data_IF_457771518914
#
_entry.id   IF_457771518914
#
_cell.length_a   1.000
_cell.length_b   1.000
_cell.length_c   1.000
_cell.angle_alpha   90.00
_cell.angle_beta   90.00
_cell.angle_gamma   90.00
#
_symmetry.space_group_name_H-M   'P 1'
#
loop_
_entity.id
_entity.type
_entity.pdbx_description
1 polymer ?
#
# COMPACT_ATOMS: atom_id res chain seq x y z
N UNK A 1 6.09 10.76 11.17
CA UNK A 1 5.68 10.84 9.99
C UNK A 1 5.52 12.04 9.27
N UNK A 2 6.05 12.14 8.42
CA UNK A 2 6.81 13.61 7.32
C UNK A 2 6.48 13.16 6.23
N UNK A 3 5.37 14.12 5.36
CA UNK A 3 4.96 14.00 3.97
C UNK A 3 6.04 15.17 3.08
N UNK A 4 6.28 15.11 2.22
CA UNK A 4 7.36 15.59 1.58
C UNK A 4 6.64 15.11 -0.16
N UNK A 5 6.00 16.71 -0.70
CA UNK A 5 6.43 16.79 -2.26
C UNK A 5 7.44 16.23 -3.08
N UNK A 6 7.75 15.33 -3.99
CA UNK A 6 8.64 15.07 -5.52
C UNK A 6 7.89 15.64 -6.58
N UNK A 7 6.57 15.68 -6.63
CA UNK A 7 6.38 16.41 -7.79
C UNK A 7 4.73 17.10 -7.83
N UNK A 8 4.25 17.55 -8.63
CA UNK A 8 2.84 17.68 -8.88
C UNK A 8 1.86 17.09 -8.35
N UNK A 9 1.96 15.77 -8.64
CA UNK A 9 0.76 14.64 -8.49
C UNK A 9 2.07 13.61 -7.41
N UNK A 10 3.00 13.97 -6.99
CA UNK A 10 3.75 12.84 -6.47
C UNK A 10 4.27 13.19 -4.90
N UNK A 11 3.86 12.75 -3.95
CA UNK A 11 4.23 12.55 -2.60
C UNK A 11 4.87 11.59 -1.94
N UNK A 12 5.55 11.84 -0.84
CA UNK A 12 6.24 10.80 0.04
C UNK A 12 6.21 10.86 1.09
N UNK A 13 5.40 9.33 1.77
CA UNK A 13 5.37 9.70 3.65
C UNK A 13 6.47 9.09 3.71
N UNK A 14 6.90 9.42 4.84
CA UNK A 14 8.42 9.19 5.39
C UNK A 14 7.69 8.54 6.49
N UNK A 15 8.36 6.99 7.54
CA UNK A 15 7.95 6.89 8.45
C UNK A 15 6.30 6.42 8.82
N UNK A 16 5.74 5.86 7.58
CA UNK A 16 4.50 5.73 7.60
C UNK A 16 3.92 4.57 8.29
N UNK A 17 5.00 2.99 8.31
CA UNK A 17 4.65 2.11 9.32
C UNK A 17 5.96 2.33 10.05
N UNK A 18 5.93 1.60 11.40
CA UNK A 18 7.16 0.88 11.68
C UNK A 18 7.85 -0.24 11.24
N UNK A 19 8.75 -0.83 11.41
CA UNK A 19 9.27 -1.72 10.95
C UNK A 19 8.29 -2.88 11.86
N UNK A 20 8.62 -3.31 12.67
CA UNK A 20 7.33 -4.01 13.10
C UNK A 20 6.00 -4.47 12.55
N UNK A 21 5.42 -2.88 12.17
CA UNK A 21 4.11 -3.39 11.22
C UNK A 21 4.50 -4.00 9.88
N UNK A 22 5.49 -3.61 9.50
CA UNK A 22 6.13 -4.05 8.22
C UNK A 22 6.20 -5.37 8.56
N UNK A 23 6.89 -5.98 9.17
CA UNK A 23 6.94 -7.53 9.56
C UNK A 23 5.68 -8.20 9.59
N UNK A 24 5.16 -7.39 10.58
CA UNK A 24 3.22 -7.97 10.80
C UNK A 24 2.97 -8.58 9.33
N UNK A 25 2.76 -7.93 8.54
CA UNK A 25 1.80 -7.28 7.03
C UNK A 25 2.82 -8.04 6.12
N UNK A 26 4.18 -8.60 6.16
CA UNK A 26 4.90 -9.65 5.58
C UNK A 26 4.78 -10.33 6.03
N UNK A 27 4.33 -11.38 7.18
CA UNK A 27 4.57 -12.40 7.83
C UNK A 27 6.21 -12.85 8.06
N UNK A 28 6.79 -13.18 9.45
CA UNK A 28 7.79 -13.72 9.68
C UNK A 28 8.06 -14.94 8.47
N UNK A 29 9.26 -14.55 8.07
CA UNK A 29 9.97 -15.15 7.00
C UNK A 29 10.41 -17.07 8.08
N UNK A 30 9.18 -17.71 8.10
CA UNK A 30 9.42 -19.21 8.96
C UNK A 30 8.82 -19.71 9.59
N UNK A 31 7.35 -20.03 9.14
CA UNK A 31 6.76 -21.01 10.35
C UNK A 31 5.33 -19.81 10.82
N UNK A 32 4.44 -20.16 9.55
CA UNK A 32 3.04 -19.87 10.04
C UNK A 32 2.84 -18.39 9.97
N UNK A 33 2.02 -18.28 9.02
CA UNK A 33 1.51 -16.46 9.24
C UNK A 33 0.14 -16.49 10.14
N UNK A 34 0.36 -16.39 10.89
CA UNK A 34 -1.02 -15.77 11.77
C UNK A 34 -1.47 -13.97 11.60
N UNK A 35 -2.60 -13.81 10.72
CA UNK A 35 -2.83 -12.12 10.86
C UNK A 35 -3.91 -12.48 11.77
N UNK A 36 -4.02 -11.49 12.70
CA UNK A 36 -4.85 -10.98 13.87
C UNK A 36 -5.62 -11.07 13.34
N UNK A 37 -7.01 -11.41 14.62
CA UNK A 37 -8.60 -11.55 14.20
C UNK A 37 -9.33 -11.86 13.13
N UNK A 38 -8.76 -12.71 11.97
CA UNK A 38 -9.99 -13.22 11.21
C UNK A 38 -8.48 -14.10 10.39
N UNK A 39 -9.00 -14.95 10.51
CA UNK A 39 -8.15 -16.31 9.32
C UNK A 39 -8.79 -15.55 8.05
N UNK A 40 -7.79 -15.18 7.55
CA UNK A 40 -7.86 -14.92 5.55
C UNK A 40 -6.63 -15.53 5.12
N UNK A 41 -7.09 -16.77 4.88
CA UNK A 41 -6.25 -17.83 4.18
C UNK A 41 -5.39 -17.37 3.04
N UNK A 42 -4.16 -16.80 3.94
CA UNK A 42 -3.05 -16.28 2.38
C UNK A 42 -2.56 -17.54 1.58
N UNK A 43 -3.71 -18.07 0.95
CA UNK A 43 -3.43 -19.52 -0.04
C UNK A 43 -2.61 -19.66 -0.83
N UNK A 44 -1.76 -18.54 -1.44
CA UNK A 44 -0.80 -19.06 -2.49
C UNK A 44 -0.03 -17.42 -2.92
N UNK A 45 1.26 -17.83 -2.25
CA UNK A 45 2.49 -16.81 -2.68
C UNK A 45 3.32 -17.78 -3.69
N UNK A 46 2.23 -18.14 -5.03
CA UNK A 46 3.27 -18.76 -6.14
C UNK A 46 3.99 -17.49 -6.85
N UNK A 47 5.35 -17.20 -7.20
CA UNK A 47 5.93 -16.67 -8.09
C UNK A 47 5.45 -15.44 -9.08
N UNK A 48 5.52 -14.21 -8.71
CA UNK A 48 4.76 -13.09 -9.35
C UNK A 48 3.19 -13.14 -8.63
N UNK A 49 3.87 -13.24 -6.81
CA UNK A 49 2.30 -12.95 -6.42
C UNK A 49 1.54 -11.66 -5.98
N UNK A 50 0.80 -11.55 -6.29
CA UNK A 50 -0.22 -10.32 -5.89
C UNK A 50 -1.61 -10.87 -5.06
N UNK A 51 -1.69 -10.59 -3.62
CA UNK A 51 -2.22 -10.82 -2.80
C UNK A 51 -3.57 -9.63 -3.03
N UNK A 52 -4.77 -10.55 -2.72
CA UNK A 52 -5.86 -9.06 -2.54
C UNK A 52 -6.19 -9.22 -1.75
N UNK A 53 -5.95 -8.21 -0.26
CA UNK A 53 -6.91 -8.18 0.67
C UNK A 53 -7.85 -7.13 0.55
N UNK A 54 -9.37 -7.45 1.09
CA UNK A 54 -10.33 -6.65 1.94
C UNK A 54 -10.93 -6.42 2.94
N UNK A 55 -9.72 -5.59 3.90
CA UNK A 55 -10.08 -4.76 5.17
C UNK A 55 -10.61 -3.46 5.46
N UNK A 56 -11.50 -3.44 5.92
CA UNK A 56 -12.46 -1.95 6.23
C UNK A 56 -11.48 -1.27 7.24
N UNK A 57 -11.15 -2.61 8.48
CA UNK A 57 -10.80 -1.90 9.80
C UNK A 57 -9.20 -1.67 9.27
N UNK A 58 -8.71 -2.52 8.43
CA UNK A 58 -6.98 -1.86 8.70
C UNK A 58 -6.72 -0.57 7.41
N UNK A 59 -8.17 -0.47 6.57
CA UNK A 59 -8.57 0.99 5.86
C UNK A 59 -8.73 2.30 6.97
N UNK A 60 -9.57 2.07 7.60
CA UNK A 60 -9.79 2.88 8.66
C UNK A 60 -8.90 3.32 9.50
N UNK A 61 -7.65 2.25 10.20
CA UNK A 61 -6.96 2.85 11.01
C UNK A 61 -5.42 3.46 9.92
N UNK A 62 -5.60 3.42 8.72
CA UNK A 62 -4.53 4.09 7.61
C UNK A 62 -5.17 5.09 7.58
N UNK A 63 -6.55 5.16 7.43
CA UNK A 63 -6.61 6.42 6.80
C UNK A 63 -7.21 7.29 8.50
N UNK A 64 -6.98 6.94 9.37
CA UNK A 64 -6.69 8.01 10.26
C UNK A 64 -5.30 8.55 10.60
N UNK A 65 -4.30 8.05 10.40
CA UNK A 65 -3.49 8.30 9.79
C UNK A 65 -2.96 9.44 8.86
N UNK A 66 -3.44 9.01 8.05
CA UNK A 66 -3.38 9.70 6.63
C UNK A 66 -4.07 11.16 6.76
N UNK A 67 -5.44 11.21 7.43
CA UNK A 67 -6.24 12.57 7.26
C UNK A 67 -5.66 13.46 8.66
N UNK A 68 -4.81 12.98 9.51
CA UNK A 68 -4.10 13.89 10.03
C UNK A 68 -3.18 15.16 9.40
N UNK A 69 -2.41 14.07 8.80
CA UNK A 69 -1.25 14.86 7.45
C UNK A 69 -1.92 15.87 6.93
N UNK A 70 -1.43 16.56 5.92
CA UNK A 70 -2.03 17.68 5.21
C UNK A 70 -2.03 17.06 3.92
N UNK A 71 -2.89 16.62 3.15
CA UNK A 71 -3.13 15.69 1.94
C UNK A 71 -3.08 16.57 0.92
N UNK A 72 -2.59 16.60 -0.46
CA UNK A 72 -2.74 17.59 -1.62
C UNK A 72 -4.28 17.16 -1.89
N UNK A 73 -5.05 18.82 -2.64
CA UNK A 73 -6.33 18.55 -2.98
C UNK A 73 -5.62 18.12 -4.34
N UNK A 74 -6.15 16.73 -5.23
CA UNK A 74 -6.31 16.58 -6.63
C UNK A 74 -7.47 17.09 -6.96
N UNK A 75 -7.29 17.76 -8.16
CA UNK A 75 -8.36 18.30 -9.33
C UNK A 75 -9.38 18.72 -8.26
N UNK A 76 -8.99 19.66 -7.41
CA UNK A 76 -9.99 20.26 -6.39
C UNK A 76 -10.89 19.88 -5.95
N UNK A 77 -10.46 18.23 -5.37
CA UNK A 77 -10.53 17.41 -3.96
C UNK A 77 -10.06 16.98 -3.06
N UNK A 78 -10.65 17.17 -1.98
CA UNK A 78 -10.00 16.54 -0.78
C UNK A 78 -9.77 14.87 -0.73
N UNK A 79 -9.29 14.53 -0.17
CA UNK A 79 -9.43 13.12 0.04
C UNK A 79 -10.02 12.81 1.50
N UNK A 80 -10.96 12.05 1.28
CA UNK A 80 -12.48 11.34 2.59
C UNK A 80 -12.11 10.33 3.15
N UNK A 81 -11.65 9.40 2.73
CA UNK A 81 -11.14 8.09 3.07
C UNK A 81 -10.22 7.54 2.32
N UNK A 82 -9.83 5.66 2.53
CA UNK A 82 -8.78 4.99 1.90
C UNK A 82 -9.34 3.55 1.69
N UNK A 83 -9.31 3.18 0.28
CA UNK A 83 -10.30 2.49 -0.42
C UNK A 83 -9.77 1.10 0.43
N UNK A 84 -11.37 -0.11 1.24
CA UNK A 84 -10.65 -0.76 2.01
C UNK A 84 -9.54 -2.37 1.03
N UNK A 85 -9.57 -2.23 -0.58
CA UNK A 85 -8.90 -2.84 -1.21
C UNK A 85 -7.54 -2.64 -1.30
N UNK A 86 -6.80 -3.94 -0.64
CA UNK A 86 -5.44 -3.17 -0.54
C UNK A 86 -4.72 -5.04 -1.60
N UNK A 87 -3.21 -4.25 -2.53
CA UNK A 87 -2.93 -4.92 -3.20
C UNK A 87 -1.20 -5.46 -2.19
N UNK A 88 -0.92 -6.70 -2.27
CA UNK A 88 0.07 -6.94 -1.71
C UNK A 88 0.89 -7.65 -3.05
N UNK A 89 1.88 -7.44 -3.49
CA UNK A 89 3.07 -7.76 -3.96
C UNK A 89 4.56 -7.76 -3.83
N UNK A 90 4.96 -8.86 -4.14
CA UNK A 90 6.25 -9.33 -3.62
C UNK A 90 7.04 -9.69 -5.35
N UNK A 91 8.07 -9.06 -5.09
CA UNK A 91 8.74 -8.84 -6.51
C UNK A 91 10.12 -10.42 -6.32
N UNK A 92 10.40 -11.22 -7.05
CA UNK A 92 11.23 -11.39 -7.03
C UNK A 92 12.57 -10.73 -7.78
N UNK A 93 14.02 -11.96 -7.62
CA UNK A 93 14.79 -11.44 -8.48
C UNK A 93 15.02 -11.67 -9.96
N UNK A 94 14.51 -10.34 -10.90
CA UNK A 94 14.58 -10.55 -12.10
C UNK A 94 12.86 -10.32 -12.56
N UNK A 95 12.27 -9.73 -11.34
CA UNK A 95 10.90 -9.55 -11.55
C UNK A 95 10.79 -7.88 -11.76
N UNK A 96 9.93 -7.43 -12.41
CA UNK A 96 9.98 -6.15 -12.72
C UNK A 96 7.91 -5.37 -12.54
N UNK A 97 7.99 -4.51 -11.86
CA UNK A 97 6.36 -4.09 -12.21
C UNK A 97 6.76 -2.76 -13.43
N UNK A 98 6.08 -3.49 -14.72
CA UNK A 98 5.47 -2.87 -15.66
C UNK A 98 4.96 -1.13 -15.33
N UNK A 99 5.56 -0.21 -16.12
CA UNK A 99 4.78 1.14 -15.96
C UNK A 99 3.19 1.01 -16.22
N UNK A 100 2.31 1.28 -15.79
CA UNK A 100 1.03 1.62 -15.85
C UNK A 100 0.00 2.93 -14.76
N UNK A 101 -0.60 2.99 -15.38
CA UNK A 101 -1.28 3.76 -14.96
C UNK A 101 -2.61 2.96 -14.21
N UNK A 102 -2.69 3.16 -12.76
CA UNK A 102 -3.66 2.65 -12.21
C UNK A 102 -4.59 3.46 -12.53
N UNK A 103 -6.25 2.51 -12.78
CA UNK A 103 -7.32 2.88 -13.62
C UNK A 103 -8.35 3.37 -12.02
N UNK A 104 -9.15 4.38 -12.46
CA UNK A 104 -9.54 5.13 -11.08
C UNK A 104 -10.65 3.60 -11.23
N UNK A 105 -11.18 3.55 -9.43
CA UNK A 105 -11.83 2.27 -8.82
C UNK A 105 -13.25 3.40 -8.75
N UNK A 106 -14.32 3.02 -8.81
CA UNK A 106 -15.50 3.04 -8.40
C UNK A 106 -15.59 2.32 -6.63
N UNK A 107 -15.65 3.05 -5.56
CA UNK A 107 -16.05 2.39 -4.17
C UNK A 107 -17.23 3.28 -3.73
N UNK A 108 -17.87 2.63 -2.93
CA UNK A 108 -18.75 3.43 -2.06
C UNK A 108 -18.58 4.51 -0.98
N UNK A 109 -19.14 5.36 -2.18
CA UNK A 109 -18.59 6.81 -1.31
C UNK A 109 -17.76 7.77 -2.44
N UNK A 110 -17.43 6.90 -3.33
CA UNK A 110 -16.81 7.84 -4.75
C UNK A 110 -15.83 7.24 -5.45
N UNK A 111 -14.81 8.03 -6.22
CA UNK A 111 -14.14 7.03 -6.94
C UNK A 111 -12.73 7.49 -6.48
N UNK A 112 -11.52 6.25 -7.02
CA UNK A 112 -9.87 6.45 -6.52
C UNK A 112 -9.71 7.36 -6.83
N UNK A 113 -9.01 8.44 -6.62
CA UNK A 113 -7.80 9.43 -7.44
C UNK A 113 -6.70 9.51 -7.42
N UNK A 114 -5.95 8.78 -6.43
CA UNK A 114 -4.54 8.83 -6.27
C UNK A 114 -4.50 7.25 -5.31
N UNK A 115 -3.51 6.36 -5.86
CA UNK A 115 -2.70 5.21 -5.44
C UNK A 115 -1.87 5.22 -4.46
N UNK A 116 -1.80 4.61 -3.48
CA UNK A 116 -1.35 4.80 -1.81
C UNK A 116 -0.17 3.84 -2.01
N UNK A 117 1.15 3.89 -2.13
CA UNK A 117 2.37 2.37 -2.98
C UNK A 117 2.88 2.91 -1.01
N UNK A 118 2.81 1.53 -0.62
CA UNK A 118 3.61 1.33 0.65
C UNK A 118 4.67 0.18 0.61
N UNK A 119 6.13 0.15 0.28
CA UNK A 119 7.14 -0.51 0.58
C UNK A 119 7.24 -1.37 2.07
N UNK A 120 7.25 -2.45 1.95
CA UNK A 120 7.15 -2.95 3.21
C UNK A 120 8.46 -3.53 3.69
N UNK A 121 9.36 -3.63 2.74
CA UNK A 121 10.95 -4.10 2.94
C UNK A 121 11.72 -3.08 2.37
N UNK A 122 12.98 -2.96 2.69
CA UNK A 122 13.84 -2.65 2.46
C UNK A 122 15.13 -3.01 1.80
N UNK A 123 16.11 -2.79 1.34
CA UNK A 123 17.38 -3.86 0.67
C UNK A 123 16.99 -4.00 -0.15
N UNK A 124 17.02 -3.88 -1.56
CA UNK A 124 17.14 -5.17 -2.90
C UNK A 124 17.80 -3.71 -4.36
N UNK A 125 18.86 -4.64 -4.51
CA UNK A 125 19.81 -4.03 -5.50
C UNK A 125 18.67 -3.89 -6.91
N UNK A 126 18.75 -3.02 -7.66
CA UNK A 126 17.44 -3.69 -8.98
C UNK A 126 16.01 -2.64 -8.58
N UNK A 127 15.52 -2.16 -7.56
CA UNK A 127 13.71 -2.11 -7.22
C UNK A 127 13.76 -0.44 -8.07
N UNK A 128 14.98 0.06 -8.87
CA UNK A 128 14.31 1.40 -9.35
C UNK A 128 12.94 1.69 -10.18
N UNK A 129 12.10 2.21 -9.84
CA UNK A 129 11.34 2.68 -10.54
C UNK A 129 11.78 3.91 -11.27
N UNK A 130 11.57 4.10 -12.78
CA UNK A 130 11.85 5.28 -13.49
C UNK A 130 10.27 5.69 -13.13
N UNK A 131 10.18 7.01 -13.19
CA UNK A 131 8.53 7.02 -13.27
C UNK A 131 8.23 7.80 -14.88
#
# INVERSE_FOLDING_TARGET
MQLSQLDENIFTIHGFLSIHACHELIGYSGADVQVGAGRSYLSNIRNNDRVNWISENLAAQWWDKLSNMALPNIEGKCAIGLSPHFRFYRYTSGQKFNMHKDGRQSVSGGVTIMTLLVYLNGCYEGGKHTI
#
